data_IF_504224360532
#
_entry.id   IF_504224360532
#
_cell.length_a   1.000
_cell.length_b   1.000
_cell.length_c   1.000
_cell.angle_alpha   90.00
_cell.angle_beta   90.00
_cell.angle_gamma   90.00
#
_symmetry.space_group_name_H-M   'P 1'
#
loop_
_entity.id
_entity.type
_entity.pdbx_description
1 polymer ?
#
# COMPACT_ATOMS: atom_id res chain seq x y z
N UNK A 1 -34.71 -71.54 14.49
CA UNK A 1 -34.63 -70.60 13.40
C UNK A 1 -34.14 -69.69 14.29
N UNK A 2 -32.94 -69.04 14.50
CA UNK A 2 -32.42 -67.75 15.34
C UNK A 2 -32.31 -66.66 14.43
N UNK A 3 -32.83 -65.72 14.37
CA UNK A 3 -32.06 -64.26 13.65
C UNK A 3 -31.33 -63.79 14.26
N UNK A 4 -30.13 -63.38 13.88
CA UNK A 4 -29.10 -62.90 13.82
C UNK A 4 -29.47 -61.59 13.74
N UNK A 5 -29.77 -60.32 14.47
CA UNK A 5 -29.72 -59.36 13.65
C UNK A 5 -28.51 -58.25 14.68
N UNK A 6 -27.81 -57.86 12.98
CA UNK A 6 -26.38 -57.01 13.19
C UNK A 6 -26.91 -55.31 12.71
N UNK A 7 -26.78 -55.03 14.59
CA UNK A 7 -26.42 -53.76 14.53
C UNK A 7 -25.73 -52.88 13.62
N UNK A 8 -25.69 -52.32 12.75
CA UNK A 8 -24.47 -51.21 12.03
C UNK A 8 -24.55 -49.75 12.32
N UNK A 9 -23.68 -49.64 13.39
CA UNK A 9 -23.78 -48.03 13.48
C UNK A 9 -23.28 -46.90 12.55
N UNK A 10 -24.61 -46.49 12.40
CA UNK A 10 -24.50 -45.15 11.49
C UNK A 10 -23.25 -44.47 11.98
N UNK A 11 -22.48 -44.12 11.84
CA UNK A 11 -21.49 -43.15 11.67
C UNK A 11 -21.89 -41.66 11.48
N UNK A 12 -22.66 -40.80 12.20
CA UNK A 12 -22.91 -39.36 11.73
C UNK A 12 -21.52 -38.83 11.60
N UNK A 13 -21.28 -38.60 10.38
CA UNK A 13 -20.09 -37.44 10.17
C UNK A 13 -20.88 -36.10 10.17
N UNK A 14 -20.87 -35.46 11.24
CA UNK A 14 -21.01 -34.32 11.70
C UNK A 14 -20.09 -33.27 10.43
N UNK A 15 -20.42 -32.78 9.29
CA UNK A 15 -19.72 -31.92 8.91
C UNK A 15 -19.51 -31.04 9.69
N UNK A 16 -19.05 -30.04 10.45
CA UNK A 16 -18.92 -28.82 11.02
C UNK A 16 -18.61 -27.82 9.57
N UNK A 17 -19.77 -27.76 9.33
CA UNK A 17 -19.25 -26.14 8.19
C UNK A 17 -18.98 -25.12 9.52
N UNK A 18 -17.75 -24.85 9.36
CA UNK A 18 -17.00 -23.36 9.94
C UNK A 18 -17.64 -22.06 9.46
N UNK A 19 -18.90 -21.78 9.74
CA UNK A 19 -20.02 -20.11 9.41
C UNK A 19 -18.66 -19.90 10.80
N UNK A 20 -17.54 -19.24 9.87
CA UNK A 20 -16.61 -18.36 10.65
C UNK A 20 -16.82 -16.49 10.37
N UNK A 21 -18.62 -16.53 11.20
CA UNK A 21 -18.42 -15.09 11.84
C UNK A 21 -17.95 -15.05 13.61
N UNK A 22 -16.37 -14.73 13.59
CA UNK A 22 -16.02 -14.77 14.85
C UNK A 22 -16.79 -13.26 15.40
N UNK A 23 -17.64 -13.62 15.99
CA UNK A 23 -18.62 -12.52 16.72
C UNK A 23 -17.34 -12.10 17.58
N UNK A 24 -16.28 -10.86 17.34
CA UNK A 24 -15.61 -9.82 18.74
C UNK A 24 -14.83 -9.84 17.73
N UNK A 25 -14.26 -9.30 16.47
CA UNK A 25 -13.09 -8.94 16.03
C UNK A 25 -13.82 -8.01 15.29
N UNK A 26 -13.21 -6.30 15.45
CA UNK A 26 -13.67 -5.23 14.69
C UNK A 26 -12.52 -5.45 13.17
N UNK A 27 -13.81 -5.73 12.05
CA UNK A 27 -13.41 -6.31 10.99
C UNK A 27 -12.35 -5.42 10.01
N UNK A 28 -12.43 -3.91 10.48
CA UNK A 28 -11.54 -2.81 10.45
C UNK A 28 -10.45 -2.53 11.17
N UNK A 29 -9.76 -3.67 11.37
CA UNK A 29 -8.13 -3.74 11.68
C UNK A 29 -7.28 -3.89 10.64
N UNK A 30 -5.80 -3.37 11.18
CA UNK A 30 -4.87 -3.95 10.25
C UNK A 30 -4.70 -5.36 9.85
N UNK A 31 -5.13 -6.32 11.04
CA UNK A 31 -5.09 -7.61 11.34
C UNK A 31 -6.14 -8.21 10.33
N UNK A 32 -7.46 -7.81 10.49
CA UNK A 32 -8.37 -7.82 10.02
C UNK A 32 -8.39 -7.93 8.47
N UNK A 33 -7.83 -6.51 7.72
CA UNK A 33 -7.45 -6.39 6.29
C UNK A 33 -6.86 -7.30 5.58
N UNK A 34 -5.33 -7.90 6.69
CA UNK A 34 -4.48 -8.13 6.25
C UNK A 34 -4.41 -9.37 4.80
N UNK A 35 -5.10 -10.30 5.51
CA UNK A 35 -5.69 -11.52 5.00
C UNK A 35 -6.81 -11.49 3.95
N UNK A 36 -7.98 -9.81 4.19
CA UNK A 36 -9.18 -10.32 3.52
C UNK A 36 -8.98 -9.92 1.83
N UNK A 37 -9.71 -10.71 1.02
CA UNK A 37 -9.51 -10.75 -0.58
C UNK A 37 -10.00 -9.51 -1.07
N UNK A 38 -9.89 -9.06 -2.13
CA UNK A 38 -10.83 -8.24 -2.91
C UNK A 38 -12.17 -8.62 -3.03
N UNK A 39 -12.92 -7.64 -2.79
CA UNK A 39 -14.68 -7.90 -2.59
C UNK A 39 -15.32 -8.14 -3.59
N UNK A 40 -15.91 -8.79 -3.93
CA UNK A 40 -16.57 -9.20 -4.68
C UNK A 40 -17.48 -8.27 -5.00
N UNK A 41 -18.13 -8.29 -6.28
CA UNK A 41 -18.97 -7.16 -7.04
C UNK A 41 -18.19 -5.62 -7.66
N UNK A 42 -17.43 -5.86 -7.38
CA UNK A 42 -16.42 -4.59 -7.83
C UNK A 42 -16.04 -4.76 -9.28
N UNK A 43 -16.67 -3.54 -10.22
CA UNK A 43 -17.03 -3.75 -11.35
C UNK A 43 -15.67 -2.06 -11.94
N UNK A 44 -14.39 -2.62 -12.22
CA UNK A 44 -13.24 -1.55 -13.02
C UNK A 44 -14.15 0.19 -13.51
N UNK A 45 -13.97 0.97 -12.52
CA UNK A 45 -14.69 2.52 -12.97
C UNK A 45 -16.15 2.84 -12.80
N UNK A 46 -16.77 1.67 -12.55
CA UNK A 46 -18.35 1.66 -12.52
C UNK A 46 -18.98 3.01 -11.56
N UNK A 47 -17.99 3.17 -10.44
CA UNK A 47 -18.43 4.35 -9.52
C UNK A 47 -16.95 5.73 -9.50
N UNK A 48 -16.34 5.56 -10.74
CA UNK A 48 -15.54 6.88 -11.01
C UNK A 48 -16.40 8.00 -11.34
N UNK A 49 -15.88 9.36 -10.74
CA UNK A 49 -17.03 10.69 -11.08
C UNK A 49 -17.22 11.29 -12.20
N UNK A 50 -18.24 11.81 -12.64
CA UNK A 50 -18.32 12.14 -13.76
C UNK A 50 -17.35 13.71 -14.12
N UNK A 51 -17.07 13.81 -15.09
CA UNK A 51 -16.31 15.32 -15.14
C UNK A 51 -16.99 15.69 -15.17
N UNK A 52 -17.12 17.46 -14.29
CA UNK A 52 -18.03 18.34 -14.62
C UNK A 52 -17.87 19.55 -16.11
N UNK A 53 -18.72 19.50 -16.31
CA UNK A 53 -18.82 20.65 -17.58
C UNK A 53 -17.94 21.50 -17.66
N UNK A 54 -17.97 22.01 -16.16
CA UNK A 54 -17.12 22.95 -15.79
C UNK A 54 -15.35 22.90 -15.37
N UNK A 55 -15.25 22.06 -15.51
CA UNK A 55 -13.96 21.04 -15.81
C UNK A 55 -12.73 22.62 -16.55
N UNK A 56 -13.18 22.53 -17.31
CA UNK A 56 -12.41 23.44 -18.46
C UNK A 56 -11.44 22.94 -19.78
N UNK A 57 -10.50 23.08 -19.46
CA UNK A 57 -9.72 22.79 -20.57
C UNK A 57 -8.50 21.49 -20.33
N UNK A 58 -8.59 21.29 -18.60
CA UNK A 58 -7.93 20.31 -17.69
C UNK A 58 -9.05 19.19 -17.52
N UNK A 59 -9.01 17.95 -18.29
CA UNK A 59 -9.76 17.05 -18.18
C UNK A 59 -8.52 15.96 -17.04
N UNK A 60 -7.63 16.26 -16.94
CA UNK A 60 -6.68 15.55 -16.16
C UNK A 60 -7.10 16.13 -14.96
N UNK A 61 -6.78 17.17 -14.50
CA UNK A 61 -6.78 17.87 -13.51
C UNK A 61 -5.05 17.71 -12.54
N UNK A 62 -4.91 18.18 -11.73
CA UNK A 62 -3.67 18.52 -11.42
C UNK A 62 -3.09 17.13 -10.12
N UNK A 63 -2.35 16.57 -11.12
CA UNK A 63 -1.74 15.42 -10.93
C UNK A 63 -0.86 15.42 -9.39
N UNK A 64 -1.37 14.87 -8.25
CA UNK A 64 -0.21 14.45 -7.06
C UNK A 64 -1.11 15.55 -6.63
N UNK A 65 -1.92 16.37 -6.71
CA UNK A 65 -2.91 17.55 -5.76
C UNK A 65 -3.39 16.98 -4.87
N UNK A 66 -3.71 17.64 -3.65
CA UNK A 66 -4.71 17.38 -2.85
C UNK A 66 -6.05 18.05 -3.21
N UNK A 67 -6.28 16.76 -3.60
CA UNK A 67 -7.98 17.33 -4.22
C UNK A 67 -9.06 18.18 -3.20
N UNK A 68 -9.09 17.45 -1.83
CA UNK A 68 -9.64 18.08 -0.52
C UNK A 68 -8.80 19.71 -0.71
N UNK A 69 -8.03 20.25 -1.15
CA UNK A 69 -7.93 21.70 -1.21
C UNK A 69 -8.87 22.01 -1.69
N UNK A 70 -8.80 22.35 -2.91
CA UNK A 70 -10.40 22.49 -3.70
C UNK A 70 -11.73 22.07 -3.40
N UNK A 71 -11.32 20.44 -3.72
CA UNK A 71 -13.23 19.95 -3.66
C UNK A 71 -13.93 19.65 -2.24
N UNK A 72 -13.88 20.48 -1.44
CA UNK A 72 -14.49 20.63 -0.04
C UNK A 72 -15.88 22.10 0.18
N UNK A 73 -16.53 21.63 0.82
CA UNK A 73 -17.47 22.71 1.24
C UNK A 73 -16.41 24.02 1.60
N UNK A 74 -17.17 25.51 0.55
CA UNK A 74 -16.10 26.30 0.90
C UNK A 74 -15.27 27.00 0.23
N UNK A 75 -14.60 25.80 -0.34
CA UNK A 75 -13.53 26.30 -0.91
C UNK A 75 -13.88 26.35 -2.73
N UNK A 76 -12.70 26.60 -3.80
CA UNK A 76 -13.18 27.27 -5.27
C UNK A 76 -13.78 26.04 -6.06
N UNK A 77 -13.51 24.93 -5.25
CA UNK A 77 -13.88 23.69 -6.09
C UNK A 77 -15.51 22.85 -5.14
N UNK A 78 -15.99 23.51 -4.55
CA UNK A 78 -17.09 23.28 -3.91
C UNK A 78 -18.11 22.49 -4.63
N UNK A 79 -18.78 23.23 -5.53
CA UNK A 79 -19.87 22.88 -6.69
C UNK A 79 -19.30 21.20 -7.07
N UNK A 80 -18.28 20.66 -6.47
CA UNK A 80 -17.62 19.42 -7.02
C UNK A 80 -17.07 19.10 -5.09
N UNK A 81 -18.02 18.82 -4.83
CA UNK A 81 -17.25 17.68 -3.60
C UNK A 81 -17.38 16.79 -3.55
N UNK A 82 -15.74 15.70 -3.73
CA UNK A 82 -16.07 14.46 -3.91
C UNK A 82 -16.02 13.65 -2.76
N UNK A 83 -16.35 12.22 -2.40
CA UNK A 83 -16.35 11.23 -1.18
C UNK A 83 -15.22 10.71 -1.24
N UNK A 84 -14.31 10.95 -2.17
CA UNK A 84 -13.09 10.31 -1.80
C UNK A 84 -12.20 10.26 -3.46
N UNK A 85 -11.39 10.63 -3.43
CA UNK A 85 -10.27 11.03 -4.41
C UNK A 85 -8.50 11.20 -4.41
N UNK A 86 -8.00 10.58 -5.30
CA UNK A 86 -6.50 10.70 -5.28
C UNK A 86 -5.99 10.30 -6.47
N UNK A 87 -5.06 11.16 -6.21
CA UNK A 87 -3.60 10.04 -7.48
C UNK A 87 -2.91 8.71 -6.82
N UNK A 88 -2.57 7.65 -7.77
CA UNK A 88 -1.84 6.73 -7.99
C UNK A 88 -0.78 6.63 -8.72
N UNK A 89 0.70 6.52 -8.82
CA UNK A 89 1.61 6.04 -8.84
C UNK A 89 2.28 5.12 -9.17
N UNK A 90 2.88 5.00 -10.30
CA UNK A 90 3.57 3.81 -10.49
C UNK A 90 4.77 3.54 -9.25
N UNK A 91 5.55 4.29 -8.67
CA UNK A 91 6.70 4.29 -7.86
C UNK A 91 6.53 5.32 -6.36
N UNK A 92 7.26 4.72 -5.89
CA UNK A 92 7.26 5.32 -4.11
C UNK A 92 7.82 6.67 -4.30
N UNK A 93 8.35 7.20 -5.41
CA UNK A 93 8.78 9.05 -5.81
C UNK A 93 7.87 9.62 -6.16
N UNK A 94 6.53 9.26 -6.56
CA UNK A 94 5.51 9.95 -7.15
C UNK A 94 5.66 11.16 -8.41
N UNK A 95 6.93 10.16 -9.69
CA UNK A 95 7.13 10.57 -10.55
C UNK A 95 6.42 9.97 -12.03
N UNK A 96 5.91 9.07 -12.03
CA UNK A 96 5.19 8.50 -13.28
C UNK A 96 3.65 8.12 -12.56
N UNK A 97 2.21 8.68 -13.13
CA UNK A 97 0.87 8.08 -13.14
C UNK A 97 0.88 6.60 -13.25
N UNK A 98 0.16 5.96 -12.27
CA UNK A 98 -0.20 4.45 -12.61
C UNK A 98 -1.75 4.77 -13.10
N UNK A 99 -1.78 4.52 -14.85
CA UNK A 99 -2.91 4.69 -15.71
C UNK A 99 -3.61 3.32 -15.22
N UNK A 100 -5.09 3.23 -15.35
CA UNK A 100 -5.68 2.00 -15.64
C UNK A 100 -5.69 1.55 -14.35
N UNK A 101 -5.09 1.85 -13.24
CA UNK A 101 -5.14 1.13 -11.83
C UNK A 101 -6.74 0.85 -11.50
N UNK A 102 -7.45 0.20 -11.08
CA UNK A 102 -8.50 0.02 -10.18
C UNK A 102 -8.34 0.42 -8.84
N UNK A 103 -9.19 0.96 -7.84
CA UNK A 103 -9.26 1.21 -6.49
C UNK A 103 -10.63 0.67 -6.32
N UNK A 104 -10.21 -0.02 -5.31
CA UNK A 104 -11.55 -0.87 -4.39
C UNK A 104 -12.20 -0.51 -3.66
N UNK A 105 -13.04 -0.07 -2.98
CA UNK A 105 -12.84 0.07 -1.90
C UNK A 105 -14.13 -0.87 -1.06
N UNK A 106 -13.99 -1.00 0.17
CA UNK A 106 -15.38 -1.25 0.79
C UNK A 106 -15.83 -0.64 2.48
N UNK A 107 -16.26 -0.47 2.72
CA UNK A 107 -16.99 0.25 3.82
C UNK A 107 -17.61 -0.24 4.87
N UNK A 108 -17.56 0.41 5.65
CA UNK A 108 -18.53 0.34 7.23
C UNK A 108 -19.38 -1.12 6.99
N UNK A 109 -20.68 -0.87 6.06
CA UNK A 109 -21.93 -1.92 5.73
C UNK A 109 -21.26 -2.73 4.34
N UNK A 110 -20.35 -2.96 4.38
CA UNK A 110 -20.10 -3.90 3.41
C UNK A 110 -20.12 -3.66 1.44
N UNK A 111 -20.82 -2.04 1.30
CA UNK A 111 -21.09 -1.36 -0.20
C UNK A 111 -19.40 -1.65 -0.19
N UNK A 112 -19.00 -1.80 -1.75
CA UNK A 112 -17.99 -1.42 -2.46
C UNK A 112 -18.20 -0.78 -3.58
N UNK A 113 -17.21 -0.07 -3.47
CA UNK A 113 -16.99 1.06 -4.61
C UNK A 113 -15.85 1.17 -4.99
N UNK A 114 -15.91 0.78 -6.48
CA UNK A 114 -14.68 0.75 -7.59
C UNK A 114 -14.62 1.73 -8.72
N UNK A 115 -13.06 2.29 -8.54
CA UNK A 115 -12.98 3.40 -9.85
C UNK A 115 -11.40 3.19 -10.21
N UNK A 116 -11.81 3.89 -11.29
CA UNK A 116 -10.24 3.85 -12.23
C UNK A 116 -9.19 5.03 -12.53
N UNK A 117 -8.10 5.29 -12.35
CA UNK A 117 -7.42 5.95 -12.71
C UNK A 117 -7.40 6.84 -14.38
N UNK A 118 -7.41 7.98 -13.99
CA UNK A 118 -7.29 8.41 -15.77
C UNK A 118 -5.59 8.65 -15.73
N UNK A 119 -5.23 9.02 -17.30
CA UNK A 119 -4.09 9.76 -17.55
C UNK A 119 -3.02 10.16 -16.65
N UNK A 120 -3.58 10.96 -15.73
CA UNK A 120 -2.55 11.85 -14.85
C UNK A 120 -2.89 10.71 -13.18
N UNK A 121 -2.72 9.59 -13.33
CA UNK A 121 -2.88 8.71 -11.82
C UNK A 121 -4.20 9.05 -11.24
N UNK A 122 -4.70 10.29 -11.60
CA UNK A 122 -6.12 10.51 -10.88
C UNK A 122 -7.58 9.93 -10.63
N UNK A 123 -7.88 9.78 -9.41
CA UNK A 123 -9.64 9.27 -9.41
C UNK A 123 -10.42 10.11 -8.34
N UNK A 124 -11.74 9.89 -8.40
CA UNK A 124 -12.53 10.32 -7.40
C UNK A 124 -13.79 9.73 -7.70
N UNK A 125 -15.04 9.81 -7.01
CA UNK A 125 -16.17 9.65 -6.71
C UNK A 125 -16.76 10.03 -5.68
N UNK A 126 -17.97 10.23 -6.09
CA UNK A 126 -19.24 10.99 -5.60
C UNK A 126 -20.50 9.74 -4.86
N UNK A 127 -19.91 8.22 -5.03
CA UNK A 127 -20.66 7.35 -4.16
C UNK A 127 -20.31 7.88 -2.86
N UNK A 128 -21.66 7.23 -2.06
CA UNK A 128 -21.58 7.31 -0.59
C UNK A 128 -21.01 6.38 0.36
N UNK A 129 -19.96 6.69 0.84
CA UNK A 129 -19.25 5.83 1.83
C UNK A 129 -19.52 5.84 3.36
N UNK A 130 -20.48 4.72 3.47
CA UNK A 130 -21.36 4.90 4.89
C UNK A 130 -20.82 4.67 6.10
N UNK A 131 -21.06 5.39 6.88
CA UNK A 131 -20.61 5.84 7.87
C UNK A 131 -20.62 4.38 9.17
N UNK A 132 -18.95 4.13 9.90
CA UNK A 132 -18.92 3.02 10.85
C UNK A 132 -19.76 3.53 12.11
N UNK A 133 -20.95 2.70 12.75
CA UNK A 133 -21.18 2.89 13.46
C UNK A 133 -20.33 3.10 14.90
N UNK A 134 -19.09 2.13 14.55
CA UNK A 134 -18.21 2.37 16.20
C UNK A 134 -17.59 3.66 15.81
N UNK A 135 -17.79 4.80 15.35
CA UNK A 135 -17.10 5.96 15.21
C UNK A 135 -18.36 7.00 15.32
N UNK A 136 -19.54 6.49 15.62
CA UNK A 136 -20.90 7.15 15.99
C UNK A 136 -21.92 7.05 14.84
N UNK A 137 -21.62 6.53 13.39
CA UNK A 137 -22.16 6.44 12.94
C UNK A 137 -23.79 7.34 11.77
N UNK A 138 -22.70 8.56 11.57
CA UNK A 138 -23.42 9.92 11.44
C UNK A 138 -22.90 10.13 9.92
N UNK A 139 -24.01 9.74 9.17
CA UNK A 139 -23.57 9.80 7.58
C UNK A 139 -23.37 11.27 7.44
N UNK A 140 -23.43 12.42 7.73
CA UNK A 140 -23.17 13.95 7.35
C UNK A 140 -21.86 14.30 8.02
N UNK A 141 -21.19 13.32 8.83
CA UNK A 141 -19.67 13.49 9.27
C UNK A 141 -19.17 12.84 8.59
N UNK A 142 -17.78 13.21 7.88
CA UNK A 142 -17.22 12.19 7.25
C UNK A 142 -16.36 11.57 8.34
N UNK A 143 -15.89 12.14 8.83
CA UNK A 143 -14.62 11.43 10.14
C UNK A 143 -15.25 9.97 10.79
N UNK A 144 -16.88 9.80 10.06
CA UNK A 144 -16.85 8.41 11.09
C UNK A 144 -17.07 7.88 10.00
N UNK A 145 -16.64 7.96 8.89
CA UNK A 145 -16.84 7.28 7.23
C UNK A 145 -15.61 6.31 7.57
N UNK A 146 -15.90 4.73 7.37
CA UNK A 146 -14.21 4.19 7.11
C UNK A 146 -14.18 3.24 6.14
N UNK A 147 -13.13 2.76 5.65
CA UNK A 147 -13.15 2.20 4.21
C UNK A 147 -12.16 1.05 4.10
N UNK A 148 -11.63 0.16 3.86
CA UNK A 148 -10.59 -1.09 3.38
C UNK A 148 -10.84 -0.74 1.71
N UNK A 149 -9.37 -0.34 1.69
CA UNK A 149 -9.34 -0.19 -0.05
C UNK A 149 -8.10 -1.37 -0.42
N UNK A 150 -8.26 -1.73 -1.66
CA UNK A 150 -7.18 -2.43 -2.40
C UNK A 150 -6.96 -1.64 -3.96
N UNK A 151 -5.65 -1.76 -4.45
CA UNK A 151 -5.39 -1.37 -5.33
C UNK A 151 -4.99 -2.88 -6.27
N UNK A 152 -6.08 -2.57 -7.77
CA UNK A 152 -5.26 -3.65 -8.66
C UNK A 152 -4.93 -3.41 -9.91
N UNK A 153 -3.86 -3.91 -10.40
CA UNK A 153 -3.72 -3.46 -11.81
C UNK A 153 -2.42 -4.70 -12.26
N UNK A 154 -2.68 -5.26 -13.72
CA UNK A 154 -1.70 -6.04 -14.28
C UNK A 154 -2.18 -7.31 -13.32
N UNK A 155 -3.56 -7.91 -12.86
CA UNK A 155 -3.27 -9.22 -12.11
C UNK A 155 -3.04 -8.74 -10.70
N UNK A 156 -1.67 -7.62 -10.99
CA UNK A 156 -1.41 -7.49 -9.14
C UNK A 156 -2.30 -7.24 -8.11
N UNK A 157 -2.14 -7.01 -6.94
CA UNK A 157 -3.50 -6.46 -5.99
C UNK A 157 -2.99 -6.15 -4.59
N UNK A 158 -2.67 -5.31 -4.69
CA UNK A 158 -2.08 -4.46 -3.36
C UNK A 158 -3.06 -4.21 -2.19
N UNK A 159 -3.12 -4.66 -0.81
CA UNK A 159 -4.08 -3.77 -0.04
C UNK A 159 -3.25 -2.63 0.91
N UNK A 160 -4.18 -2.17 1.17
CA UNK A 160 -4.13 -0.72 1.91
C UNK A 160 -3.86 -0.91 3.20
N UNK A 161 -3.16 -1.31 3.69
CA UNK A 161 -2.68 -1.61 5.49
C UNK A 161 -4.03 -0.86 6.40
N UNK A 162 -3.71 0.25 6.01
CA UNK A 162 -3.99 2.08 6.43
C UNK A 162 -5.81 1.67 6.20
N UNK A 163 -6.32 1.85 7.38
CA UNK A 163 -7.70 1.86 7.47
C UNK A 163 -7.89 3.76 7.63
N UNK A 164 -8.40 4.03 6.16
CA UNK A 164 -8.73 5.92 5.93
C UNK A 164 -10.14 6.27 6.73
N UNK A 165 -10.04 6.85 7.46
CA UNK A 165 -11.18 7.85 8.31
C UNK A 165 -11.08 9.22 6.68
N UNK A 166 -12.61 9.11 6.11
CA UNK A 166 -12.87 10.66 5.15
C UNK A 166 -12.26 11.83 6.70
N UNK A 167 -11.90 12.19 6.20
CA UNK A 167 -11.81 13.88 6.50
C UNK A 167 -10.33 13.62 7.91
N UNK A 168 -9.92 12.60 7.96
CA UNK A 168 -8.70 12.63 9.37
C UNK A 168 -8.04 13.80 9.74
N UNK A 169 -7.34 14.62 8.94
CA UNK A 169 -6.66 15.63 8.99
C UNK A 169 -6.93 16.93 9.93
N UNK A 170 -5.39 16.99 10.68
CA UNK A 170 -5.59 17.92 12.10
C UNK A 170 -6.70 19.06 12.08
N UNK A 171 -6.48 19.58 10.71
CA UNK A 171 -7.13 20.97 10.78
C UNK A 171 -8.47 20.68 10.66
N UNK A 172 -9.54 21.90 10.95
CA UNK A 172 -10.67 22.06 11.25
C UNK A 172 -11.96 21.71 9.73
N UNK A 173 -10.96 21.25 8.92
CA UNK A 173 -11.76 21.20 7.68
C UNK A 173 -11.43 19.25 7.30
N UNK A 174 -12.70 18.85 7.22
CA UNK A 174 -12.48 16.92 6.76
C UNK A 174 -12.34 17.63 5.18
N UNK A 175 -11.12 16.55 5.25
CA UNK A 175 -10.69 16.39 3.65
C UNK A 175 -11.32 15.10 3.45
N UNK A 176 -11.86 15.18 2.20
CA UNK A 176 -12.38 13.89 1.29
C UNK A 176 -11.79 13.65 0.35
N UNK A 177 -10.62 12.86 0.94
CA UNK A 177 -9.56 12.38 -0.31
C UNK A 177 -8.52 11.47 0.58
N UNK A 178 -8.26 9.90 -0.25
CA UNK A 178 -7.14 9.40 -0.20
C UNK A 178 -6.26 10.63 -0.87
N UNK A 179 -5.87 11.58 0.01
CA UNK A 179 -4.49 11.92 0.04
C UNK A 179 -3.95 10.59 0.21
N UNK A 180 -3.07 9.22 -0.59
CA UNK A 180 -2.46 8.68 0.08
C UNK A 180 -1.02 8.77 1.30
N UNK A 181 -1.30 8.81 2.16
CA UNK A 181 -0.98 9.65 3.03
C UNK A 181 0.69 10.24 2.42
N UNK A 182 0.65 11.52 2.38
CA UNK A 182 1.87 12.11 2.74
C UNK A 182 1.86 13.00 4.03
N UNK A 183 2.90 12.45 4.87
CA UNK A 183 3.87 13.33 5.85
C UNK A 183 4.16 14.29 4.85
N UNK A 184 3.85 15.80 5.33
CA UNK A 184 4.82 16.37 4.36
C UNK A 184 6.40 16.77 4.93
N UNK A 185 6.49 15.87 6.20
CA UNK A 185 8.15 16.56 6.85
C UNK A 185 8.67 15.17 6.08
N UNK A 186 8.45 13.94 5.29
CA UNK A 186 9.29 13.22 4.89
C UNK A 186 9.38 12.66 3.13
N UNK A 187 8.94 13.83 2.54
CA UNK A 187 8.92 13.89 1.38
C UNK A 187 8.64 12.93 0.06
N UNK A 188 7.43 11.64 1.07
CA UNK A 188 7.70 10.63 -0.10
C UNK A 188 6.22 10.96 -0.62
N UNK A 189 5.86 11.21 -1.94
CA UNK A 189 4.88 11.28 -2.60
C UNK A 189 4.25 10.06 -3.14
N UNK A 190 3.64 9.77 -1.84
CA UNK A 190 2.01 9.07 -1.88
C UNK A 190 1.56 8.00 -2.85
N UNK A 191 2.62 7.18 -3.46
CA UNK A 191 2.68 6.37 -4.37
C UNK A 191 2.71 4.96 -3.59
N UNK A 192 1.38 4.01 -4.05
CA UNK A 192 0.56 2.83 -4.13
C UNK A 192 1.67 1.67 -5.03
N UNK A 193 2.64 1.35 -4.46
CA UNK A 193 3.37 0.33 -5.71
C UNK A 193 2.38 -0.93 -6.00
N UNK A 194 1.47 -0.69 -6.94
CA UNK A 194 0.26 -1.27 -7.18
C UNK A 194 0.86 -2.81 -8.28
N UNK A 195 2.30 -2.48 -8.51
CA UNK A 195 3.01 -3.30 -9.75
C UNK A 195 4.34 -3.63 -9.36
N UNK A 196 5.12 -4.37 -10.18
CA UNK A 196 6.42 -4.34 -9.99
C UNK A 196 7.15 -3.27 -11.06
N UNK A 197 7.34 -2.22 -10.42
CA UNK A 197 7.25 -1.19 -10.90
C UNK A 197 9.14 -0.54 -10.69
N UNK A 198 9.93 0.01 -11.94
CA UNK A 198 11.29 0.35 -11.44
C UNK A 198 11.42 1.51 -11.23
N UNK A 199 12.24 1.83 -9.99
CA UNK A 199 12.50 2.98 -9.23
C UNK A 199 12.70 4.18 -10.40
N UNK A 200 13.49 4.01 -11.37
CA UNK A 200 14.35 4.65 -12.34
C UNK A 200 13.33 4.54 -13.46
N UNK A 201 12.92 5.51 -14.82
CA UNK A 201 13.02 5.47 -16.11
C UNK A 201 13.94 3.97 -16.38
N UNK A 202 15.04 4.40 -15.92
CA UNK A 202 16.28 3.51 -17.19
C UNK A 202 17.72 3.58 -16.01
N UNK A 203 18.23 2.51 -16.09
CA UNK A 203 19.36 2.59 -15.36
C UNK A 203 20.79 2.26 -16.39
N UNK A 204 21.76 2.87 -15.96
CA UNK A 204 23.32 2.31 -16.80
C UNK A 204 23.70 1.22 -16.77
N UNK A 205 24.41 0.66 -17.95
CA UNK A 205 24.79 -0.70 -18.09
C UNK A 205 26.17 -1.30 -17.07
N UNK A 206 26.98 0.30 -16.86
CA UNK A 206 27.70 0.36 -15.40
C UNK A 206 27.95 1.03 -15.31
N UNK A 207 29.15 1.29 -13.99
CA UNK A 207 29.14 2.70 -13.12
C UNK A 207 28.23 3.14 -12.50
N UNK A 208 27.58 2.06 -11.53
CA UNK A 208 26.10 2.36 -10.89
C UNK A 208 26.50 3.03 -9.94
N UNK A 209 25.92 4.43 -9.56
CA UNK A 209 26.27 5.43 -9.08
C UNK A 209 24.94 4.72 -7.61
N UNK A 210 25.73 4.67 -6.21
CA UNK A 210 24.94 4.52 -4.96
C UNK A 210 24.02 5.79 -4.68
N UNK A 211 24.41 7.31 -5.15
CA UNK A 211 23.62 7.89 -5.02
C UNK A 211 22.06 8.28 -5.94
N UNK A 212 22.83 7.73 -7.23
CA UNK A 212 22.03 7.85 -8.14
C UNK A 212 20.87 6.78 -8.57
N UNK A 213 21.64 5.76 -8.58
CA UNK A 213 20.70 4.26 -8.41
C UNK A 213 20.72 3.63 -7.52
N UNK A 214 21.55 3.22 -6.79
CA UNK A 214 20.99 1.72 -5.60
C UNK A 214 20.08 3.26 -4.59
N UNK A 215 20.54 4.11 -4.03
CA UNK A 215 19.94 5.27 -2.82
C UNK A 215 18.05 5.16 -3.16
N UNK A 216 17.49 5.25 -4.31
CA UNK A 216 16.58 5.82 -4.65
C UNK A 216 15.48 4.12 -4.68
N UNK A 217 16.15 3.38 -5.18
CA UNK A 217 15.47 1.59 -4.86
C UNK A 217 15.43 1.51 -3.37
N UNK A 218 16.39 1.34 -2.99
CA UNK A 218 16.49 1.24 -1.01
C UNK A 218 15.66 2.17 -0.63
N UNK A 219 15.34 3.50 -0.80
CA UNK A 219 14.22 4.74 0.16
C UNK A 219 12.69 3.85 -0.38
N UNK A 220 12.45 3.95 -1.84
CA UNK A 220 11.45 3.32 -2.11
C UNK A 220 11.34 1.94 -1.54
N UNK A 221 11.87 0.88 -1.76
CA UNK A 221 11.64 -0.40 -1.44
C UNK A 221 11.66 -1.17 0.33
N UNK A 222 12.76 -0.32 0.90
CA UNK A 222 13.37 -0.51 2.22
C UNK A 222 13.37 -0.04 3.14
N UNK A 223 13.73 1.20 2.70
CA UNK A 223 13.84 1.90 4.04
C UNK A 223 11.84 2.04 5.47
N UNK A 224 11.21 1.76 4.54
CA UNK A 224 9.45 2.00 5.23
C UNK A 224 9.98 1.07 6.50
N UNK A 225 11.00 0.29 6.07
CA UNK A 225 10.89 -0.60 8.21
C UNK A 225 12.59 -0.50 8.20
N UNK A 226 13.25 -0.17 7.16
CA UNK A 226 14.73 0.49 7.70
C UNK A 226 15.30 1.53 7.95
N UNK A 227 14.92 2.34 9.40
CA UNK A 227 14.90 3.75 9.24
C UNK A 227 16.29 3.52 10.81
N UNK A 228 17.04 4.56 10.92
CA UNK A 228 17.57 4.87 12.29
C UNK A 228 17.04 5.35 13.27
N UNK A 229 15.73 5.81 13.49
CA UNK A 229 15.06 6.23 14.67
C UNK A 229 13.77 5.55 14.84
N UNK A 230 13.08 5.34 15.99
CA UNK A 230 11.88 4.56 16.19
C UNK A 230 10.78 5.22 15.34
N UNK A 231 10.73 6.08 14.50
CA UNK A 231 9.70 6.85 13.60
C UNK A 231 8.98 6.49 12.58
N UNK A 232 9.40 5.36 12.23
CA UNK A 232 8.68 4.69 11.20
C UNK A 232 8.12 3.17 11.56
N UNK A 233 7.01 2.46 11.01
CA UNK A 233 5.79 2.29 11.53
C UNK A 233 6.19 0.56 12.05
N UNK A 234 5.77 0.54 13.36
CA UNK A 234 5.42 -0.92 14.05
C UNK A 234 4.73 -1.64 12.67
N UNK A 235 5.63 -3.06 12.71
CA UNK A 235 4.93 -3.86 12.20
C UNK A 235 4.56 -5.03 13.34
N UNK A 236 3.07 -4.89 13.05
CA UNK A 236 2.36 -5.92 14.22
C UNK A 236 2.00 -7.17 13.57
N UNK A 237 2.11 -8.23 13.82
CA UNK A 237 2.11 -9.56 13.79
C UNK A 237 1.40 -10.60 15.21
N UNK A 238 -0.20 -10.43 14.70
CA UNK A 238 -0.85 -10.88 15.60
C UNK A 238 -0.83 -10.16 17.07
N UNK A 239 -0.39 -10.13 18.16
CA UNK A 239 -0.05 -9.81 19.47
C UNK A 239 1.19 -9.15 20.00
N UNK A 240 2.34 -9.37 18.75
CA UNK A 240 3.63 -9.09 18.70
C UNK A 240 3.72 -7.53 18.17
N UNK A 241 4.76 -6.70 18.44
CA UNK A 241 4.99 -5.53 17.84
C UNK A 241 6.07 -6.01 17.38
N UNK A 242 6.80 -5.67 16.45
CA UNK A 242 8.08 -5.81 15.93
C UNK A 242 8.63 -4.16 15.33
N UNK A 243 9.76 -3.85 15.97
CA UNK A 243 10.54 -2.40 15.71
C UNK A 243 11.79 -2.97 14.87
N UNK A 244 11.33 -2.47 13.89
CA UNK A 244 12.82 -2.94 12.66
C UNK A 244 13.81 -1.33 12.68
N UNK A 245 13.25 -0.46 13.78
CA UNK A 245 14.32 0.31 13.53
C UNK A 245 15.59 0.34 14.37
N UNK A 246 16.31 1.31 14.15
CA UNK A 246 17.67 1.08 14.87
C UNK A 246 18.52 0.12 14.87
N UNK A 247 18.05 -0.85 13.24
CA UNK A 247 18.69 -2.12 13.27
C UNK A 247 19.61 -1.81 12.21
N UNK A 248 18.90 -2.35 10.73
CA UNK A 248 19.65 -2.15 9.27
C UNK A 248 19.17 -1.11 9.09
N UNK A 249 19.79 0.34 8.56
CA UNK A 249 19.96 1.51 7.92
C UNK A 249 19.87 1.33 6.61
N UNK A 250 19.19 1.77 5.70
CA UNK A 250 18.96 1.65 4.30
C UNK A 250 18.54 3.29 3.85
N UNK A 251 18.78 4.37 4.81
CA UNK A 251 18.29 5.61 4.17
C UNK A 251 19.82 6.37 3.70
N UNK A 252 20.84 5.64 4.14
CA UNK A 252 22.30 6.12 3.34
C UNK A 252 23.41 4.83 3.48
N UNK A 253 24.51 5.30 2.98
CA UNK A 253 25.36 4.55 2.34
C UNK A 253 26.09 3.71 3.85
N UNK A 254 26.31 4.58 4.78
CA UNK A 254 26.85 4.59 6.11
C UNK A 254 25.74 4.05 6.72
N UNK A 255 25.54 3.96 8.31
CA UNK A 255 24.83 4.31 8.88
C UNK A 255 24.96 5.58 9.55
N UNK A 256 23.22 5.65 9.84
CA UNK A 256 23.01 6.95 10.64
C UNK A 256 23.03 6.59 12.06
N UNK A 257 23.60 7.63 12.58
CA UNK A 257 23.41 7.63 14.56
C UNK A 257 21.91 7.20 14.90
N UNK A 258 22.38 6.37 15.49
CA UNK A 258 20.80 5.54 16.13
C UNK A 258 20.95 4.14 15.71
N UNK A 259 21.25 3.81 14.50
CA UNK A 259 21.48 2.46 14.09
C UNK A 259 22.57 1.33 14.03
N UNK A 260 22.83 0.14 14.30
CA UNK A 260 23.63 -0.93 14.56
C UNK A 260 24.15 -0.90 13.36
N UNK A 261 23.83 -1.19 11.78
CA UNK A 261 24.56 -1.33 10.93
C UNK A 261 24.11 -0.72 9.62
N UNK A 262 24.35 -0.32 8.60
CA UNK A 262 24.08 0.30 7.50
C UNK A 262 24.42 -0.76 6.03
N UNK A 263 24.54 -0.09 4.99
CA UNK A 263 24.27 -0.72 3.46
C UNK A 263 25.88 -1.42 3.26
N UNK A 264 26.55 -0.51 3.97
CA UNK A 264 28.09 -1.22 3.61
C UNK A 264 28.67 -2.45 4.51
N UNK A 265 27.49 -2.64 5.18
CA UNK A 265 27.70 -4.08 6.31
C UNK A 265 27.23 -5.07 5.88
N UNK A 266 26.09 -5.05 4.72
CA UNK A 266 25.14 -6.19 4.33
C UNK A 266 25.80 -6.85 2.62
N UNK A 267 26.80 -5.88 2.83
CA UNK A 267 27.30 -5.89 1.01
C UNK A 267 28.56 -6.73 1.12
N UNK A 268 28.65 -7.86 0.12
CA UNK A 268 29.44 -8.78 0.07
C UNK A 268 30.29 -8.14 -1.28
N UNK A 269 30.89 -7.30 -1.67
CA UNK A 269 31.66 -7.67 -3.04
C UNK A 269 32.60 -8.62 -3.40
N UNK A 270 33.09 -9.48 -2.93
CA UNK A 270 33.59 -11.14 -2.73
C UNK A 270 32.52 -11.94 -3.79
N UNK A 271 31.56 -11.93 -2.79
CA UNK A 271 30.09 -12.64 -3.18
C UNK A 271 29.14 -12.04 -3.25
N UNK A 272 28.97 -11.17 -4.15
CA UNK A 272 27.15 -10.18 -4.35
C UNK A 272 26.23 -11.18 -3.71
N UNK A 273 25.96 -12.34 -4.60
CA UNK A 273 25.04 -12.76 -4.22
C UNK A 273 24.73 -13.85 -2.57
N UNK A 274 25.73 -13.43 -2.31
CA UNK A 274 25.44 -13.53 -0.61
C UNK A 274 25.25 -12.27 -0.12
N UNK A 275 25.30 -11.30 -0.60
CA UNK A 275 25.28 -10.19 0.31
C UNK A 275 23.54 -9.88 1.00
N UNK A 276 23.68 -9.87 1.95
CA UNK A 276 22.00 -9.98 2.90
C UNK A 276 21.39 -8.74 2.05
N UNK A 277 21.56 -7.66 1.20
CA UNK A 277 20.70 -6.43 0.49
C UNK A 277 19.69 -7.18 -0.10
N UNK A 278 20.66 -8.10 -1.41
CA UNK A 278 19.83 -8.58 -2.15
C UNK A 278 19.29 -10.33 -2.03
N UNK A 279 19.71 -11.04 -1.20
CA UNK A 279 19.45 -11.98 -0.58
C UNK A 279 18.02 -12.08 0.04
N UNK A 280 18.16 -11.38 1.23
CA UNK A 280 16.86 -11.47 2.43
C UNK A 280 15.61 -11.12 1.22
N UNK A 281 15.27 -10.11 0.39
CA UNK A 281 14.15 -9.98 -0.25
C UNK A 281 13.33 -11.23 -1.15
N UNK A 282 14.46 -11.79 -1.65
CA UNK A 282 14.11 -12.87 -2.92
C UNK A 282 13.10 -13.92 -2.42
N UNK A 283 12.44 -14.37 -3.53
CA UNK A 283 11.20 -15.21 -2.94
C UNK A 283 11.46 -16.66 -2.30
N UNK A 284 11.02 -17.03 -1.36
CA UNK A 284 11.87 -18.01 -0.49
C UNK A 284 12.76 -17.83 0.61
N UNK A 285 13.07 -16.51 0.85
CA UNK A 285 13.84 -16.00 2.01
C UNK A 285 12.97 -15.65 3.16
N UNK A 286 13.88 -16.15 4.16
CA UNK A 286 13.28 -15.45 5.45
C UNK A 286 13.39 -14.09 5.43
N UNK A 287 12.46 -13.36 5.43
CA UNK A 287 12.54 -11.34 6.19
C UNK A 287 10.74 -11.16 6.18
N UNK A 288 11.48 -10.00 7.58
CA UNK A 288 10.12 -9.57 8.02
C UNK A 288 9.50 -8.75 7.58
N UNK A 289 9.89 -8.09 6.41
CA UNK A 289 9.07 -7.69 5.44
C UNK A 289 8.36 -8.00 4.06
N UNK A 290 8.43 -9.17 4.31
CA UNK A 290 7.98 -10.29 3.23
C UNK A 290 8.65 -10.43 2.16
N UNK A 291 8.80 -11.36 1.21
CA UNK A 291 9.43 -11.42 -0.14
C UNK A 291 8.75 -10.18 -1.18
N UNK A 292 9.28 -9.80 -2.47
CA UNK A 292 8.60 -9.31 -3.34
C UNK A 292 9.79 -8.86 -4.01
N UNK A 293 11.44 -9.61 -4.44
CA UNK A 293 12.10 -9.43 -5.34
C UNK A 293 12.21 -10.83 -6.26
N UNK A 294 12.34 -10.83 -7.28
CA UNK A 294 12.52 -11.99 -8.33
C UNK A 294 14.27 -11.34 -8.67
N UNK A 295 14.83 -12.79 -8.86
CA UNK A 295 16.38 -12.28 -9.44
C UNK A 295 16.53 -11.79 -11.00
N UNK A 296 15.05 -12.03 -11.77
CA UNK A 296 15.14 -11.36 -13.08
C UNK A 296 14.62 -10.00 -13.08
N UNK A 297 14.27 -9.36 -12.02
CA UNK A 297 13.72 -8.16 -11.34
C UNK A 297 14.99 -7.08 -12.43
N UNK A 298 14.80 -5.73 -12.79
CA UNK A 298 15.50 -5.02 -13.12
C UNK A 298 16.63 -4.30 -12.33
N UNK A 299 15.93 -3.98 -11.00
CA UNK A 299 16.24 -3.11 -9.71
C UNK A 299 17.70 -4.30 -8.94
N UNK A 300 16.83 -5.88 -9.11
CA UNK A 300 17.79 -6.53 -8.63
C UNK A 300 19.01 -6.65 -8.96
N UNK A 301 18.88 -6.70 -10.38
CA UNK A 301 20.02 -6.67 -11.44
C UNK A 301 20.99 -5.48 -10.94
N UNK A 302 20.66 -4.06 -11.25
CA UNK A 302 20.91 -2.98 -10.34
C UNK A 302 21.96 -3.25 -9.29
N UNK A 303 20.80 -3.86 -8.49
CA UNK A 303 21.86 -3.74 -7.05
C UNK A 303 23.05 -4.72 -7.05
N UNK A 304 23.05 -5.65 -7.70
CA UNK A 304 23.97 -6.59 -8.01
C UNK A 304 24.87 -6.49 -8.66
N UNK A 305 24.95 -5.62 -9.67
CA UNK A 305 26.03 -5.13 -10.55
C UNK A 305 26.74 -4.21 -9.73
N UNK A 306 25.92 -3.17 -8.92
CA UNK A 306 26.65 -2.21 -8.33
C UNK A 306 27.52 -2.83 -7.00
N UNK A 307 27.24 -4.02 -6.59
CA UNK A 307 27.88 -5.16 -5.24
C UNK A 307 28.86 -5.53 -6.47
N UNK A 308 28.83 -6.11 -7.70
CA UNK A 308 29.52 -6.52 -8.55
C UNK A 308 30.83 -5.09 -8.59
N UNK A 309 30.49 -4.19 -8.84
CA UNK A 309 31.68 -2.70 -9.21
C UNK A 309 32.32 -2.62 -7.76
N UNK A 310 32.36 -3.41 -6.92
CA UNK A 310 32.88 -2.82 -5.53
C UNK A 310 31.72 -1.96 -4.84
N UNK A 311 31.06 -1.60 -4.90
CA UNK A 311 29.58 -1.19 -3.79
C UNK A 311 30.32 0.47 -3.71
N UNK A 312 30.60 1.00 -4.81
CA UNK A 312 31.05 2.03 -4.43
C UNK A 312 29.95 3.39 -4.26
N UNK A 313 30.72 4.16 -2.47
CA UNK A 313 29.89 5.10 -2.30
C UNK A 313 30.13 6.65 -3.58
N UNK A 314 29.57 6.49 -4.74
CA UNK A 314 29.80 7.25 -5.86
C UNK A 314 28.26 8.61 -6.41
#
# INVERSE_FOLDING_TARGET
MKKTVILLPILLVLVFVYNGKSLGQNPFTPDGQKWEPVPTGHVPGKDNGELSPGAGDNPLHFQGADCGICHTPGRPGSDFVFTESGTIYQDKAGRLPLVGAEIILKDAEGNVISMTTNEAGNFFTYAPIAPDPALGGDPDTPRNWRYKAWIKYNGSVRKMITLAYVGATPFFIPRMSCNMHHNGRLGTRGALTSGRFETLTSYPDNNISFMQHVLPILKNRCKGCHTPESTSPYTTYGDETFDYSGGLDLSAYEKEPGSAIGVSDVVNTTYPEGSGLINKPLTGSQHGGGNFWDMTDTEYQVIKMWIEEGALKN
#
